data_IF_963754670026
#
_entry.id   IF_963754670026
#
_cell.length_a   1.000
_cell.length_b   1.000
_cell.length_c   1.000
_cell.angle_alpha   90.00
_cell.angle_beta   90.00
_cell.angle_gamma   90.00
#
_symmetry.space_group_name_H-M   'P 1'
#
loop_
_entity.id
_entity.type
_entity.pdbx_description
1 polymer ?
#
# COMPACT_ATOMS: atom_id res chain seq x y z
N UNK A 1 21.20 24.67 -40.77
CA UNK A 1 21.31 24.66 -39.18
C UNK A 1 22.64 24.66 -39.13
N UNK A 2 23.08 25.61 -37.87
CA UNK A 2 24.49 26.33 -37.34
C UNK A 2 24.59 24.93 -36.43
N UNK A 3 26.44 24.61 -36.26
CA UNK A 3 26.26 23.52 -35.52
C UNK A 3 26.17 23.87 -33.48
N UNK A 4 26.25 25.22 -33.52
CA UNK A 4 25.96 25.78 -32.08
C UNK A 4 24.75 25.77 -31.98
N UNK A 5 23.88 25.84 -32.58
CA UNK A 5 22.29 25.70 -32.18
C UNK A 5 21.79 24.43 -31.91
N UNK A 6 22.44 23.42 -32.41
CA UNK A 6 22.25 21.86 -32.52
C UNK A 6 22.89 21.69 -31.39
N UNK A 7 24.31 22.42 -30.71
CA UNK A 7 24.83 21.96 -29.31
C UNK A 7 23.77 22.76 -28.52
N UNK A 8 23.37 23.87 -28.39
CA UNK A 8 22.46 24.63 -27.15
C UNK A 8 21.57 23.77 -26.93
N UNK A 9 20.47 22.99 -28.59
CA UNK A 9 19.43 22.96 -28.47
C UNK A 9 19.46 21.25 -27.47
N UNK A 10 20.57 20.81 -27.76
CA UNK A 10 20.71 19.31 -26.82
C UNK A 10 21.49 20.24 -25.44
N UNK A 11 21.89 20.77 -25.20
CA UNK A 11 22.15 21.21 -23.77
C UNK A 11 21.16 21.88 -22.77
N UNK A 12 20.03 22.46 -24.17
CA UNK A 12 18.53 22.57 -23.18
C UNK A 12 17.91 21.19 -23.01
N UNK A 13 17.56 20.90 -24.11
CA UNK A 13 16.85 19.09 -23.91
C UNK A 13 17.48 18.66 -22.74
N UNK A 14 19.22 18.24 -22.63
CA UNK A 14 19.75 17.33 -21.42
C UNK A 14 18.95 18.05 -19.91
N UNK A 15 18.84 19.35 -20.36
CA UNK A 15 18.31 19.92 -18.64
C UNK A 15 17.23 19.77 -18.85
N UNK A 16 16.26 20.27 -19.25
CA UNK A 16 14.78 20.11 -19.51
C UNK A 16 14.88 18.48 -18.69
N UNK A 17 15.21 17.62 -19.49
CA UNK A 17 15.34 16.30 -18.96
C UNK A 17 15.03 16.07 -17.76
N UNK A 18 16.63 16.56 -17.18
CA UNK A 18 17.38 16.29 -15.72
C UNK A 18 16.19 17.17 -14.78
N UNK A 19 15.58 18.17 -14.85
CA UNK A 19 14.79 18.53 -14.49
C UNK A 19 13.72 18.38 -13.94
N UNK A 20 13.36 17.58 -15.40
CA UNK A 20 11.70 17.05 -15.22
C UNK A 20 11.86 15.45 -14.92
N UNK A 21 12.84 15.00 -14.36
CA UNK A 21 13.60 13.92 -13.82
C UNK A 21 13.27 13.35 -12.31
N UNK A 22 13.74 15.16 -11.87
CA UNK A 22 13.85 15.44 -10.71
C UNK A 22 12.60 15.74 -9.82
N UNK A 23 11.92 16.55 -10.68
CA UNK A 23 10.53 16.99 -10.29
C UNK A 23 9.69 15.09 -10.34
N UNK A 24 9.75 14.66 -11.15
CA UNK A 24 8.98 13.61 -11.04
C UNK A 24 9.24 12.45 -10.04
N UNK A 25 10.48 11.86 -9.81
CA UNK A 25 11.07 11.67 -8.70
C UNK A 25 10.68 12.38 -7.59
N UNK A 26 10.98 13.07 -7.34
CA UNK A 26 10.13 13.91 -5.59
C UNK A 26 8.82 13.84 -6.03
N UNK A 27 8.26 13.90 -6.64
CA UNK A 27 6.51 13.34 -7.17
C UNK A 27 6.28 11.81 -6.65
N UNK A 28 6.69 11.01 -6.75
CA UNK A 28 6.87 9.67 -6.73
C UNK A 28 7.04 9.56 -4.95
N UNK A 29 8.31 10.18 -4.56
CA UNK A 29 8.69 9.56 -3.06
C UNK A 29 7.26 10.49 -2.42
N UNK A 30 7.03 11.84 -2.67
CA UNK A 30 6.27 12.30 -1.85
C UNK A 30 4.44 11.92 -1.49
N UNK A 31 4.37 11.42 -3.08
CA UNK A 31 2.98 10.34 -2.80
C UNK A 31 3.16 9.17 -2.47
N UNK A 32 4.10 8.63 -1.75
CA UNK A 32 4.66 7.40 -0.89
C UNK A 32 4.29 7.71 0.76
N UNK A 33 4.11 8.97 1.03
CA UNK A 33 4.36 9.44 2.62
C UNK A 33 2.59 9.02 2.65
N UNK A 34 2.07 8.39 4.21
CA UNK A 34 1.17 8.34 4.70
C UNK A 34 0.55 9.59 4.75
N UNK A 35 0.41 10.49 5.01
CA UNK A 35 0.56 12.07 4.98
C UNK A 35 -0.49 12.38 3.20
N UNK A 36 -0.03 11.60 2.30
CA UNK A 36 -0.72 12.05 1.30
C UNK A 36 -1.60 10.79 0.79
N UNK A 37 -1.45 9.57 0.97
CA UNK A 37 -2.10 8.53 1.39
C UNK A 37 -3.86 8.98 2.63
N UNK A 38 -3.62 9.84 3.48
CA UNK A 38 -4.04 9.96 4.09
C UNK A 38 -4.85 11.51 4.45
N UNK A 39 -4.63 12.13 3.05
CA UNK A 39 -5.35 13.39 2.52
C UNK A 39 -6.65 13.15 1.90
N UNK A 40 -6.89 12.13 1.96
CA UNK A 40 -8.33 11.99 1.32
C UNK A 40 -9.44 11.54 2.43
N UNK A 41 -10.62 12.09 2.38
CA UNK A 41 -11.27 11.47 3.51
C UNK A 41 -11.77 9.86 3.66
N UNK A 42 -12.11 9.18 2.01
CA UNK A 42 -12.26 7.80 2.52
C UNK A 42 -11.27 6.75 3.48
N UNK A 43 -9.90 7.32 3.39
CA UNK A 43 -8.74 7.09 3.49
C UNK A 43 -8.17 6.96 5.64
N UNK A 44 -9.23 8.13 5.99
CA UNK A 44 -9.35 8.02 7.02
C UNK A 44 -9.43 6.94 8.20
N UNK A 45 -9.82 6.13 8.42
CA UNK A 45 -10.59 4.63 8.87
C UNK A 45 -9.13 3.97 8.59
N UNK A 46 -8.92 3.42 7.26
CA UNK A 46 -7.43 3.24 7.14
C UNK A 46 -6.18 3.33 8.17
N UNK A 47 -5.93 5.01 8.24
CA UNK A 47 -5.26 5.56 8.85
C UNK A 47 -4.96 5.00 10.16
N UNK A 48 -6.20 5.14 10.96
CA UNK A 48 -6.62 5.07 12.34
C UNK A 48 -6.40 3.96 12.34
N UNK A 49 -6.21 2.72 11.74
CA UNK A 49 -6.31 1.38 12.29
C UNK A 49 -4.96 0.88 12.00
N UNK A 50 -4.36 1.58 10.77
CA UNK A 50 -2.64 1.36 10.62
C UNK A 50 -2.15 1.95 11.66
N UNK A 51 -2.53 2.94 12.27
CA UNK A 51 -1.57 3.83 13.08
C UNK A 51 -1.27 3.10 14.20
N UNK A 52 -3.03 2.67 14.94
CA UNK A 52 -2.70 1.40 15.77
C UNK A 52 -1.86 -0.09 15.40
N UNK A 53 -1.87 -0.28 14.33
CA UNK A 53 -0.91 -1.17 14.36
C UNK A 53 0.29 -1.69 14.57
N UNK A 54 0.85 -2.83 14.53
CA UNK A 54 2.38 -3.63 14.43
C UNK A 54 3.16 -2.64 13.39
N UNK A 55 2.87 -2.06 12.41
CA UNK A 55 3.86 -1.42 11.65
C UNK A 55 3.10 -0.11 11.86
N UNK A 56 2.38 0.64 12.30
CA UNK A 56 1.90 1.95 12.90
C UNK A 56 3.09 2.76 14.07
N UNK A 57 3.38 3.96 13.93
CA UNK A 57 3.61 4.41 15.37
C UNK A 57 3.33 4.16 16.43
N UNK A 58 2.50 3.87 16.67
CA UNK A 58 1.72 3.95 18.14
C UNK A 58 2.65 2.58 19.00
N UNK A 59 2.94 1.35 18.20
CA UNK A 59 3.44 0.84 18.89
C UNK A 59 5.13 0.71 19.16
N UNK A 60 5.50 0.72 20.15
CA UNK A 60 6.92 1.14 20.24
C UNK A 60 7.68 -0.92 19.56
N UNK A 61 8.71 -0.07 19.29
CA UNK A 61 9.85 -1.24 18.97
C UNK A 61 9.74 -1.83 17.53
N UNK A 62 8.81 -1.17 16.98
CA UNK A 62 8.32 -2.20 15.39
C UNK A 62 9.35 -1.02 14.44
N UNK A 63 9.72 -1.49 13.16
CA UNK A 63 10.40 -0.79 11.94
C UNK A 63 8.44 0.26 11.65
N UNK A 64 8.65 1.41 11.30
CA UNK A 64 7.57 2.17 11.20
C UNK A 64 7.55 1.75 9.17
N UNK A 65 6.83 1.11 8.95
CA UNK A 65 6.10 0.70 7.10
C UNK A 65 5.18 2.01 6.98
N UNK A 66 5.75 2.32 5.64
CA UNK A 66 4.30 3.57 5.23
C UNK A 66 3.57 2.87 4.52
N UNK A 67 2.35 3.36 4.25
CA UNK A 67 1.22 2.69 3.11
C UNK A 67 1.96 1.96 1.98
N UNK A 68 2.60 2.79 0.63
CA UNK A 68 3.36 2.54 -0.02
C UNK A 68 4.56 1.22 -0.23
N UNK A 69 5.19 1.14 1.31
CA UNK A 69 6.00 0.00 1.58
C UNK A 69 5.31 -1.24 2.00
N UNK A 70 3.85 -1.42 1.53
CA UNK A 70 3.20 -2.53 1.84
C UNK A 70 2.23 -2.56 0.65
N UNK A 71 1.56 -1.49 -0.59
CA UNK A 71 0.87 -1.80 -1.04
C UNK A 71 1.46 -1.30 -2.20
N UNK A 72 2.29 -1.31 -2.34
CA UNK A 72 3.33 -1.43 -3.77
C UNK A 72 4.58 -2.45 -3.64
N UNK A 73 4.55 -3.38 -5.02
CA UNK A 73 5.47 -4.42 -5.25
C UNK A 73 6.77 -3.81 -5.43
N UNK A 74 7.71 -4.37 -4.52
CA UNK A 74 9.44 -3.65 -4.59
C UNK A 74 10.34 -4.95 -5.33
N UNK A 75 9.39 -5.54 -6.18
CA UNK A 75 9.96 -6.39 -6.95
C UNK A 75 11.08 -5.96 -8.41
N UNK A 76 10.61 -4.69 -8.54
CA UNK A 76 11.21 -4.02 -9.96
C UNK A 76 10.56 -2.66 -10.03
N UNK A 77 11.35 -1.88 -10.67
CA UNK A 77 10.88 -0.37 -10.85
C UNK A 77 9.77 -0.24 -12.03
N UNK A 78 10.03 -0.74 -12.80
CA UNK A 78 8.71 -1.01 -13.84
C UNK A 78 7.05 -1.09 -12.97
N UNK A 79 7.55 -2.24 -12.43
CA UNK A 79 6.05 -2.86 -11.85
C UNK A 79 5.21 -1.73 -10.91
N UNK A 80 6.53 -1.42 -9.37
CA UNK A 80 6.23 -0.27 -9.09
C UNK A 80 5.79 0.86 -9.40
N UNK A 81 6.15 0.93 -10.38
CA UNK A 81 5.49 2.29 -11.62
C UNK A 81 4.38 2.38 -11.60
N UNK A 82 3.81 1.18 -12.99
CA UNK A 82 2.44 0.89 -13.27
C UNK A 82 1.72 0.48 -12.31
N UNK A 83 1.95 -0.47 -11.05
CA UNK A 83 1.01 -0.82 -9.83
C UNK A 83 0.61 0.70 -9.28
N UNK A 84 1.57 1.39 -9.49
CA UNK A 84 1.15 3.01 -8.25
C UNK A 84 0.02 3.68 -9.06
N UNK A 85 0.38 3.75 -10.61
CA UNK A 85 -0.51 4.39 -11.70
C UNK A 85 -1.81 4.31 -11.52
N UNK A 86 -1.80 2.44 -11.89
CA UNK A 86 -3.25 2.02 -11.85
C UNK A 86 -4.19 2.20 -10.62
N UNK A 87 -3.20 1.96 -9.20
CA UNK A 87 -3.65 2.25 -8.08
C UNK A 87 -4.14 3.27 -7.82
N UNK A 88 -3.27 4.71 -8.15
CA UNK A 88 -3.85 6.21 -7.69
C UNK A 88 -5.29 6.45 -9.02
N UNK A 89 -4.96 5.86 -10.13
CA UNK A 89 -5.96 6.18 -10.80
C UNK A 89 -7.49 5.63 -10.27
N UNK A 90 -7.29 4.65 -9.77
CA UNK A 90 -8.96 3.83 -9.17
C UNK A 90 -8.74 4.47 -8.11
N UNK A 91 -8.10 5.01 -7.31
CA UNK A 91 -8.65 5.50 -5.51
C UNK A 91 -9.01 6.90 -6.47
N UNK A 92 -8.61 7.84 -7.46
CA UNK A 92 -8.68 8.88 -7.64
C UNK A 92 -10.70 8.52 -8.26
N UNK A 93 -10.78 7.85 -9.39
CA UNK A 93 -11.90 7.59 -9.46
C UNK A 93 -13.16 7.21 -9.21
N UNK A 94 -12.76 6.28 -7.98
CA UNK A 94 -13.64 5.98 -6.52
C UNK A 94 -13.82 7.19 -5.97
N UNK A 95 -13.03 8.09 -5.42
CA UNK A 95 -13.24 9.33 -4.28
C UNK A 95 -13.90 10.18 -5.28
N UNK A 96 -13.88 10.58 -6.83
CA UNK A 96 -14.66 11.57 -7.58
C UNK A 96 -16.37 10.96 -7.47
N UNK A 97 -16.17 9.56 -7.61
CA UNK A 97 -17.79 8.75 -8.02
C UNK A 97 -18.25 8.83 -6.35
N UNK A 98 -17.40 9.12 -5.26
CA UNK A 98 -18.22 8.79 -3.49
C UNK A 98 -18.42 7.91 -3.24
N UNK A 99 -18.21 6.59 -4.12
CA UNK A 99 -17.99 5.31 -3.50
C UNK A 99 -16.92 5.11 -2.72
N UNK A 100 -15.58 5.82 -2.40
CA UNK A 100 -14.85 5.52 -1.49
C UNK A 100 -15.16 5.54 -0.15
N UNK A 101 -16.41 6.46 0.08
CA UNK A 101 -16.41 7.24 1.38
C UNK A 101 -17.32 6.07 2.14
N UNK A 102 -17.77 5.16 1.74
CA UNK A 102 -19.02 4.31 1.75
C UNK A 102 -18.36 2.74 2.50
N UNK A 103 -18.42 2.23 3.88
CA UNK A 103 -17.59 1.20 4.54
C UNK A 103 -18.09 -0.48 3.35
N UNK A 104 -19.55 -0.01 3.41
CA UNK A 104 -20.02 -0.94 2.24
C UNK A 104 -19.57 -1.43 0.97
N UNK A 105 -18.71 -0.25 0.47
CA UNK A 105 -17.61 -0.61 -0.93
C UNK A 105 -16.74 -1.20 -0.75
N UNK A 106 -15.80 -1.07 0.74
CA UNK A 106 -14.57 -1.69 1.14
C UNK A 106 -14.87 -2.92 1.26
N UNK A 107 -16.21 -3.01 2.21
CA UNK A 107 -16.61 -4.49 2.38
C UNK A 107 -16.38 -5.31 1.39
N UNK A 108 -17.38 -5.18 0.39
CA UNK A 108 -17.58 -5.68 -0.89
C UNK A 108 -16.71 -6.05 -1.91
N UNK A 109 -14.96 -4.95 -1.85
CA UNK A 109 -14.22 -5.05 -2.38
C UNK A 109 -13.36 -6.35 -1.62
N UNK A 110 -13.47 -6.09 -0.95
CA UNK A 110 -12.54 -6.94 -0.28
C UNK A 110 -13.39 -8.32 0.00
N UNK A 111 -14.32 -9.04 0.15
CA UNK A 111 -14.85 -9.85 -0.08
C UNK A 111 -15.06 -10.33 -1.49
N UNK A 112 -14.79 -9.93 -2.23
CA UNK A 112 -15.05 -10.31 -3.92
C UNK A 112 -13.16 -10.41 -4.00
N UNK A 113 -12.36 -9.57 -3.87
CA UNK A 113 -10.99 -9.26 -4.28
C UNK A 113 -9.99 -10.24 -3.47
N UNK A 114 -10.06 -10.45 -2.05
CA UNK A 114 -9.13 -10.25 -0.82
C UNK A 114 -8.20 -9.73 -0.51
N UNK A 115 -7.79 -9.98 0.64
CA UNK A 115 -6.78 -9.01 1.25
C UNK A 115 -5.45 -8.75 -0.26
N UNK A 116 -5.17 -10.11 -0.31
CA UNK A 116 -3.74 -10.40 -1.39
C UNK A 116 -3.63 -9.70 -2.74
N UNK A 117 -4.44 -9.09 -2.80
CA UNK A 117 -4.86 -8.32 -4.28
C UNK A 117 -4.32 -6.90 -3.73
N UNK A 118 -4.13 -6.67 -2.50
CA UNK A 118 -3.83 -5.28 -2.41
C UNK A 118 -2.41 -5.34 -1.49
N UNK A 119 -1.78 -6.22 -1.08
CA UNK A 119 -0.28 -6.50 -0.52
C UNK A 119 0.41 -7.66 -1.62
N UNK A 120 2.07 -6.86 -1.38
CA UNK A 120 2.85 -7.68 -2.31
C UNK A 120 3.23 -8.45 -1.65
N UNK A 121 3.91 -9.96 -1.69
CA UNK A 121 4.87 -10.81 -0.94
C UNK A 121 6.16 -10.00 -0.90
N UNK A 122 6.35 -9.32 -2.14
CA UNK A 122 7.90 -8.27 -2.05
C UNK A 122 7.80 -7.23 -1.50
N UNK A 123 6.61 -6.81 -0.95
CA UNK A 123 6.86 -5.74 0.18
C UNK A 123 7.11 -6.52 1.71
N UNK A 124 6.95 -7.44 1.75
CA UNK A 124 6.86 -8.36 2.77
C UNK A 124 8.40 -8.62 3.12
N UNK A 125 9.04 -9.25 2.03
CA UNK A 125 10.08 -9.52 1.61
C UNK A 125 11.50 -8.42 1.82
N UNK A 126 11.24 -7.30 1.44
CA UNK A 126 11.91 -6.09 1.57
C UNK A 126 12.41 -5.92 2.85
N UNK A 127 11.74 -6.32 3.72
CA UNK A 127 11.97 -5.91 5.54
C UNK A 127 12.14 -7.24 6.28
N UNK A 128 11.20 -8.14 5.96
CA UNK A 128 11.61 -9.63 6.16
C UNK A 128 12.05 -10.26 5.23
N UNK A 129 13.52 -10.43 5.16
CA UNK A 129 14.24 -11.10 4.50
C UNK A 129 14.58 -12.31 4.63
N UNK A 130 14.84 -12.43 6.04
CA UNK A 130 15.29 -13.79 6.98
C UNK A 130 14.18 -14.21 7.45
N UNK A 131 13.27 -15.04 7.09
CA UNK A 131 11.82 -15.69 7.53
C UNK A 131 12.17 -16.61 9.06
N UNK A 132 13.31 -17.18 8.62
CA UNK A 132 14.05 -18.71 9.89
C UNK A 132 14.74 -17.85 10.76
N UNK A 133 14.66 -17.79 11.53
CA UNK A 133 15.47 -16.96 12.93
C UNK A 133 15.53 -17.82 14.11
N UNK A 134 16.38 -18.04 14.65
CA UNK A 134 17.02 -18.45 16.28
C UNK A 134 15.73 -17.49 17.26
N UNK A 135 14.93 -18.88 17.61
CA UNK A 135 13.93 -18.34 18.85
C UNK A 135 12.49 -18.21 18.54
N UNK A 136 12.37 -18.48 17.23
CA UNK A 136 10.99 -18.67 16.28
C UNK A 136 10.06 -19.69 16.80
N UNK A 137 9.06 -19.65 17.42
CA UNK A 137 8.10 -20.99 17.61
C UNK A 137 8.36 -22.23 16.32
N UNK A 138 8.40 -23.21 16.84
CA UNK A 138 8.64 -24.75 15.67
C UNK A 138 7.64 -24.72 15.29
N UNK A 139 6.30 -24.31 15.41
CA UNK A 139 5.20 -23.70 14.46
C UNK A 139 5.43 -23.12 12.81
N UNK A 140 6.25 -21.80 13.77
CA UNK A 140 6.15 -21.01 12.64
C UNK A 140 7.54 -21.13 11.77
N UNK A 141 8.56 -21.73 12.46
CA UNK A 141 9.53 -22.38 11.62
C UNK A 141 9.40 -23.54 10.26
N UNK A 142 8.15 -24.38 11.08
CA UNK A 142 7.45 -25.06 9.85
C UNK A 142 7.01 -24.46 8.78
N UNK A 143 6.42 -23.50 9.36
CA UNK A 143 5.48 -22.86 8.24
C UNK A 143 5.96 -22.14 7.31
N UNK A 144 7.40 -21.03 7.90
CA UNK A 144 7.84 -20.23 7.28
C UNK A 144 8.77 -21.28 6.40
N UNK A 145 9.32 -22.48 6.13
CA UNK A 145 10.10 -23.33 5.74
C UNK A 145 9.17 -23.58 4.67
N UNK A 146 7.80 -24.02 5.07
CA UNK A 146 7.58 -24.71 3.77
C UNK A 146 7.35 -23.57 2.85
N UNK A 147 6.32 -22.27 3.17
CA UNK A 147 6.76 -20.84 1.96
C UNK A 147 7.79 -21.03 1.38
N UNK A 148 9.52 -20.79 2.10
CA UNK A 148 10.83 -20.87 1.64
C UNK A 148 11.06 -21.51 0.82
N UNK A 149 10.16 -22.88 0.57
CA UNK A 149 10.51 -24.00 0.18
C UNK A 149 9.27 -23.88 -1.11
N UNK A 150 8.74 -23.26 -1.46
CA UNK A 150 7.54 -23.16 -2.65
C UNK A 150 6.21 -24.32 -2.48
N UNK A 151 6.53 -24.86 -1.06
CA UNK A 151 5.65 -26.39 -0.60
C UNK A 151 3.80 -25.76 -0.68
N UNK A 152 3.57 -24.38 -0.20
CA UNK A 152 2.08 -23.81 -0.09
C UNK A 152 2.17 -22.66 -1.21
N UNK A 153 0.68 -22.45 -1.40
CA UNK A 153 0.19 -21.22 -1.97
C UNK A 153 -0.16 -20.25 -0.66
N UNK A 154 -0.16 -20.32 0.36
CA UNK A 154 -0.44 -19.45 1.40
C UNK A 154 0.44 -17.63 1.12
N UNK A 155 0.00 -16.97 1.35
CA UNK A 155 0.75 -15.25 0.99
C UNK A 155 0.82 -15.27 2.76
N UNK A 156 2.25 -14.22 3.10
CA UNK A 156 2.27 -13.90 4.45
C UNK A 156 0.77 -13.42 4.77
N UNK A 157 -0.18 -12.71 3.82
CA UNK A 157 -1.30 -12.41 4.45
C UNK A 157 -2.24 -13.15 5.05
N UNK A 158 -2.19 -14.41 4.27
CA UNK A 158 -3.08 -15.40 4.59
C UNK A 158 -3.13 -15.74 6.15
N UNK A 159 -1.52 -15.81 6.93
CA UNK A 159 -1.62 -15.85 8.72
C UNK A 159 -1.69 -14.16 8.97
N UNK A 160 -0.86 -13.79 8.54
CA UNK A 160 -0.62 -12.55 9.18
C UNK A 160 -1.42 -11.33 8.82
N UNK A 161 -3.17 -11.34 9.08
CA UNK A 161 -4.30 -10.86 8.16
C UNK A 161 -3.90 -9.35 9.28
N UNK A 162 -3.71 -9.31 10.24
CA UNK A 162 -3.73 -7.77 11.00
C UNK A 162 -2.16 -6.84 11.57
N UNK A 163 -1.47 -7.53 10.82
CA UNK A 163 -0.32 -6.71 10.80
C UNK A 163 -0.11 -5.17 10.26
N UNK A 164 -0.95 -4.84 9.11
CA UNK A 164 -1.15 -3.89 8.65
C UNK A 164 -2.33 -2.25 8.90
N UNK A 165 -3.21 -3.60 9.49
CA UNK A 165 -4.54 -2.88 9.74
C UNK A 165 -5.58 -3.23 11.42
N UNK A 166 -4.82 -4.25 11.77
CA UNK A 166 -5.10 -4.47 13.35
C UNK A 166 -6.90 -4.84 13.50
N UNK A 167 -7.88 -4.16 13.41
CA UNK A 167 -9.51 -4.37 13.52
C UNK A 167 -10.01 -4.12 12.61
N UNK A 168 -9.03 -3.84 11.67
CA UNK A 168 -10.21 -2.77 10.39
C UNK A 168 -11.34 -3.21 9.97
N UNK A 169 -11.83 -4.55 9.94
CA UNK A 169 -12.74 -5.19 9.16
C UNK A 169 -13.61 -4.91 10.30
N UNK A 170 -13.83 -4.89 11.54
CA UNK A 170 -14.50 -4.90 12.70
C UNK A 170 -15.09 -3.41 12.77
N UNK A 171 -13.98 -2.18 12.55
CA UNK A 171 -14.60 -1.10 12.16
C UNK A 171 -15.22 -0.81 11.52
N UNK A 172 -14.91 -1.65 9.79
CA UNK A 172 -15.55 -1.20 8.77
C UNK A 172 -16.79 -1.58 8.95
N UNK A 173 -17.03 -2.84 9.19
CA UNK A 173 -18.84 -3.07 9.75
C UNK A 173 -19.72 -2.90 10.58
N UNK A 174 -18.71 -2.10 11.76
CA UNK A 174 -19.78 -1.30 12.77
C UNK A 174 -20.65 -0.22 11.84
N UNK A 175 -19.31 0.79 11.53
CA UNK A 175 -19.61 1.83 10.53
C UNK A 175 -20.38 1.39 9.33
N UNK A 176 -20.59 0.50 8.67
CA UNK A 176 -21.76 -0.06 7.97
C UNK A 176 -22.60 -0.40 8.90
N UNK A 177 -22.55 -1.09 9.69
CA UNK A 177 -24.14 -1.34 10.54
C UNK A 177 -25.39 0.34 10.69
N UNK A 178 -23.99 1.06 11.69
CA UNK A 178 -24.51 2.71 12.29
C UNK A 178 -25.14 2.88 10.96
N UNK A 179 -24.19 3.11 9.72
CA UNK A 179 -24.99 3.95 8.38
C UNK A 179 -26.45 3.40 8.16
N UNK A 180 -26.70 1.62 7.97
CA UNK A 180 -27.85 1.13 8.18
C UNK A 180 -29.02 1.51 8.68
N UNK A 181 -28.28 1.63 10.24
CA UNK A 181 -29.28 1.90 11.14
C UNK A 181 -30.10 3.55 11.13
N UNK A 182 -29.24 4.56 10.98
CA UNK A 182 -29.35 5.68 10.69
C UNK A 182 -30.43 6.15 9.37
N UNK A 183 -30.53 5.22 8.57
CA UNK A 183 -31.36 4.88 7.22
C UNK A 183 -32.66 4.37 7.36
N UNK A 184 -33.18 3.76 8.69
CA UNK A 184 -34.20 3.16 8.64
C UNK A 184 -34.80 4.09 9.47
N UNK A 185 -34.54 5.29 10.54
CA UNK A 185 -34.64 5.79 11.40
C UNK A 185 -35.42 7.39 10.74
N UNK A 186 -35.29 7.43 9.26
CA UNK A 186 -35.61 8.12 8.33
C UNK A 186 -37.05 7.36 7.22
#
# INVERSE_FOLDING_TARGET
>A
MNKSSLILGIIVGIVVAAFGSLIAASKIVSSNEVKFCASCHPMKTFYETWEASVHGPAQKGAMKAKCADCHLPHDGFTNYLITKMKAGLNDYLANMQGKGSTPQYWLERWAKQGADKHVYESSCRKCHQELVAPGIPLKAFSAHRQYELGMTKETCISCHRNVGHGNLMMVMQEKAASQKLAKNEK
#
